data_IF_137762163890
#
_entry.id   IF_137762163890
#
_cell.length_a   1.000
_cell.length_b   1.000
_cell.length_c   1.000
_cell.angle_alpha   90.00
_cell.angle_beta   90.00
_cell.angle_gamma   90.00
#
_symmetry.space_group_name_H-M   'P 1'
#
loop_
_entity.id
_entity.type
_entity.pdbx_description
1 polymer ?
#
# COMPACT_ATOMS: atom_id res chain seq x y z
N UNK A 1 42.71 -47.58 -55.46
CA UNK A 1 41.60 -48.60 -56.34
C UNK A 1 40.79 -49.49 -55.06
N UNK A 2 39.51 -49.01 -54.75
CA UNK A 2 38.82 -50.61 -54.27
C UNK A 2 39.08 -51.33 -55.17
N UNK A 3 39.13 -52.59 -54.44
CA UNK A 3 39.23 -53.55 -54.79
C UNK A 3 38.10 -54.66 -53.91
N UNK A 4 37.49 -55.08 -54.31
CA UNK A 4 36.35 -56.00 -53.84
C UNK A 4 36.94 -56.87 -52.83
N UNK A 5 36.65 -57.46 -51.85
CA UNK A 5 36.57 -58.23 -50.95
C UNK A 5 37.35 -59.60 -51.76
N UNK A 6 36.38 -60.30 -52.60
CA UNK A 6 35.65 -61.49 -53.46
C UNK A 6 37.12 -61.11 -54.64
N UNK A 7 37.54 -60.02 -55.01
CA UNK A 7 38.75 -60.38 -56.11
C UNK A 7 39.87 -59.95 -55.13
N UNK A 8 39.87 -59.36 -54.37
CA UNK A 8 41.35 -60.11 -53.30
C UNK A 8 41.76 -61.30 -53.03
N UNK A 9 40.42 -61.99 -52.77
CA UNK A 9 41.02 -63.46 -51.72
C UNK A 9 40.55 -64.55 -53.22
N UNK A 10 39.78 -63.84 -54.38
CA UNK A 10 39.79 -64.92 -55.15
C UNK A 10 38.85 -66.05 -55.01
N UNK A 11 38.65 -66.32 -55.79
CA UNK A 11 36.81 -67.51 -55.87
C UNK A 11 36.73 -68.80 -54.40
N UNK A 12 37.74 -69.11 -54.38
CA UNK A 12 38.18 -70.92 -53.65
C UNK A 12 38.55 -70.16 -52.16
N UNK A 13 39.12 -68.99 -52.13
CA UNK A 13 39.16 -68.63 -50.51
C UNK A 13 38.08 -67.67 -50.51
N UNK A 14 37.73 -66.97 -50.94
CA UNK A 14 36.41 -66.35 -50.64
C UNK A 14 35.25 -67.16 -49.87
N UNK A 15 35.15 -68.16 -50.76
CA UNK A 15 33.64 -69.35 -50.70
C UNK A 15 34.36 -70.12 -49.24
N UNK A 16 35.27 -70.40 -48.39
CA UNK A 16 35.94 -70.97 -47.43
C UNK A 16 35.63 -70.11 -46.08
N UNK A 17 35.89 -68.40 -46.63
CA UNK A 17 35.34 -67.24 -45.70
C UNK A 17 34.05 -67.59 -45.50
N UNK A 18 33.36 -67.18 -46.44
CA UNK A 18 31.89 -66.98 -46.23
C UNK A 18 31.08 -68.55 -46.03
N UNK A 19 31.13 -69.49 -46.05
CA UNK A 19 31.01 -70.68 -45.47
C UNK A 19 31.62 -71.08 -43.91
N UNK A 20 32.79 -69.87 -43.08
CA UNK A 20 33.10 -69.80 -42.24
C UNK A 20 32.08 -69.10 -41.14
N UNK A 21 31.86 -67.73 -41.78
CA UNK A 21 31.02 -67.24 -41.79
C UNK A 21 29.82 -67.24 -41.24
N UNK A 22 28.75 -67.86 -42.16
CA UNK A 22 27.75 -68.69 -42.55
C UNK A 22 27.55 -69.88 -40.77
N UNK A 23 28.76 -69.95 -40.62
CA UNK A 23 29.02 -71.23 -39.47
C UNK A 23 28.69 -70.48 -38.20
N UNK A 24 29.25 -69.61 -38.13
CA UNK A 24 29.40 -68.51 -36.70
C UNK A 24 28.45 -67.49 -36.98
N UNK A 25 27.89 -67.04 -37.77
CA UNK A 25 26.47 -66.38 -37.97
C UNK A 25 25.13 -67.57 -37.69
N UNK A 26 25.13 -68.79 -37.89
CA UNK A 26 24.28 -69.88 -37.30
C UNK A 26 23.90 -70.14 -35.86
N UNK A 27 25.41 -69.96 -34.97
CA UNK A 27 24.79 -69.90 -33.75
C UNK A 27 24.07 -68.90 -33.03
N UNK A 28 22.95 -69.61 -31.88
CA UNK A 28 22.11 -68.63 -31.12
C UNK A 28 22.61 -67.43 -30.96
N UNK A 29 24.17 -67.09 -30.45
CA UNK A 29 24.54 -66.06 -29.40
C UNK A 29 25.18 -64.91 -30.53
N UNK A 30 24.66 -65.51 -31.68
CA UNK A 30 25.57 -64.47 -33.19
C UNK A 30 24.79 -64.25 -34.24
N UNK A 31 23.18 -64.49 -33.95
CA UNK A 31 21.59 -64.23 -33.86
C UNK A 31 21.46 -62.49 -33.92
N UNK A 32 21.82 -62.31 -33.00
CA UNK A 32 21.48 -60.56 -32.34
C UNK A 32 22.96 -60.25 -33.61
N UNK A 33 23.82 -60.29 -33.25
CA UNK A 33 24.64 -59.60 -33.93
C UNK A 33 26.06 -60.34 -34.90
N UNK A 34 25.60 -60.78 -36.17
CA UNK A 34 25.90 -61.30 -36.86
C UNK A 34 27.13 -60.82 -37.89
N UNK A 35 28.16 -61.16 -37.94
CA UNK A 35 29.10 -60.90 -38.88
C UNK A 35 28.97 -60.19 -39.94
N UNK A 36 29.23 -59.63 -40.49
CA UNK A 36 29.27 -58.61 -41.77
C UNK A 36 29.97 -58.05 -42.09
N UNK A 37 30.74 -58.28 -43.47
CA UNK A 37 32.14 -57.26 -44.30
C UNK A 37 30.94 -56.10 -44.44
N UNK A 38 32.08 -54.74 -44.42
CA UNK A 38 30.87 -53.87 -44.41
C UNK A 38 32.43 -52.67 -45.39
N UNK A 39 32.22 -52.40 -46.47
CA UNK A 39 32.93 -51.07 -47.01
C UNK A 39 32.76 -50.01 -46.14
N UNK A 40 34.34 -49.53 -45.55
CA UNK A 40 34.32 -48.21 -44.54
C UNK A 40 34.86 -46.93 -45.18
N UNK A 41 34.53 -47.34 -46.60
CA UNK A 41 34.95 -46.18 -47.40
C UNK A 41 34.25 -45.35 -47.95
N UNK A 42 33.21 -45.37 -48.05
CA UNK A 42 31.82 -45.19 -48.37
C UNK A 42 31.25 -44.50 -47.12
N UNK A 43 32.15 -44.14 -45.86
CA UNK A 43 31.59 -43.34 -44.82
C UNK A 43 30.29 -43.54 -44.47
N UNK A 44 29.54 -44.47 -44.56
CA UNK A 44 28.08 -44.75 -44.46
C UNK A 44 28.39 -45.14 -42.62
N UNK A 45 29.29 -45.40 -42.27
CA UNK A 45 29.86 -46.30 -40.57
C UNK A 45 30.11 -44.97 -39.70
N UNK A 46 29.29 -45.15 -38.55
CA UNK A 46 30.06 -44.35 -37.39
C UNK A 46 29.79 -45.22 -36.29
N UNK A 47 30.81 -45.39 -35.21
CA UNK A 47 31.12 -45.98 -34.23
C UNK A 47 30.02 -45.89 -33.45
N UNK A 48 29.54 -46.50 -32.95
CA UNK A 48 27.93 -46.83 -31.62
C UNK A 48 28.39 -45.34 -30.60
N UNK A 49 29.40 -45.00 -30.20
CA UNK A 49 29.30 -43.87 -29.34
C UNK A 49 29.27 -42.69 -29.99
N UNK A 50 29.83 -42.54 -31.30
CA UNK A 50 30.00 -41.41 -31.66
C UNK A 50 28.21 -40.89 -32.43
N UNK A 51 27.44 -42.24 -32.81
CA UNK A 51 26.21 -41.86 -32.93
C UNK A 51 25.15 -41.39 -31.96
N UNK A 52 25.34 -42.13 -30.62
CA UNK A 52 25.16 -42.06 -29.76
C UNK A 52 25.38 -40.50 -28.90
N UNK A 53 26.55 -40.15 -28.98
CA UNK A 53 26.77 -38.14 -28.40
C UNK A 53 26.17 -37.66 -29.66
N UNK A 54 26.30 -37.70 -30.97
CA UNK A 54 25.67 -36.90 -31.30
C UNK A 54 23.95 -36.43 -32.17
N UNK A 55 23.67 -38.47 -31.72
CA UNK A 55 22.29 -38.13 -30.95
C UNK A 55 21.85 -37.20 -29.84
N UNK A 56 22.32 -37.22 -28.49
CA UNK A 56 22.42 -36.77 -27.37
C UNK A 56 22.45 -35.53 -27.37
N UNK A 57 23.30 -34.49 -28.35
CA UNK A 57 23.40 -33.26 -28.62
C UNK A 57 22.22 -32.89 -29.45
N UNK A 58 21.97 -33.69 -30.44
CA UNK A 58 21.04 -33.05 -31.28
C UNK A 58 19.56 -32.99 -30.90
N UNK A 59 18.79 -33.84 -29.88
CA UNK A 59 18.33 -33.79 -28.96
C UNK A 59 18.55 -32.81 -27.53
N UNK A 60 19.26 -32.82 -27.62
CA UNK A 60 19.75 -31.47 -26.29
C UNK A 60 19.49 -30.23 -27.07
N UNK A 61 19.81 -30.23 -28.45
CA UNK A 61 19.73 -28.90 -29.09
C UNK A 61 18.31 -28.73 -29.29
N UNK A 62 17.43 -29.91 -29.84
CA UNK A 62 15.96 -29.88 -30.27
C UNK A 62 15.10 -29.59 -28.71
N UNK A 63 15.51 -29.69 -27.56
CA UNK A 63 14.82 -29.38 -26.09
C UNK A 63 15.43 -28.58 -26.17
N UNK A 64 16.39 -27.36 -26.49
CA UNK A 64 16.94 -25.68 -25.95
C UNK A 64 15.99 -24.92 -27.29
N UNK A 65 15.73 -25.33 -28.35
CA UNK A 65 15.23 -24.67 -29.19
C UNK A 65 13.62 -24.81 -28.78
N UNK A 66 13.34 -25.62 -28.37
CA UNK A 66 11.69 -25.81 -29.07
C UNK A 66 11.52 -25.44 -27.07
N UNK A 67 12.44 -25.21 -25.62
CA UNK A 67 12.27 -24.20 -25.01
C UNK A 67 12.36 -22.84 -25.07
N UNK A 68 13.07 -22.51 -26.13
CA UNK A 68 13.59 -21.15 -26.51
C UNK A 68 12.27 -20.62 -26.98
N UNK A 69 11.51 -21.22 -28.20
CA UNK A 69 10.67 -20.70 -28.77
C UNK A 69 9.32 -20.64 -27.93
N UNK A 70 9.30 -21.42 -26.95
CA UNK A 70 7.77 -21.01 -25.92
C UNK A 70 8.54 -20.12 -25.30
N UNK A 71 9.77 -19.89 -24.56
CA UNK A 71 9.73 -18.39 -23.82
C UNK A 71 9.38 -17.26 -24.84
N UNK A 72 9.83 -17.44 -26.17
CA UNK A 72 9.87 -16.07 -26.85
C UNK A 72 8.20 -15.98 -27.50
N UNK A 73 7.34 -16.85 -27.41
CA UNK A 73 6.13 -16.95 -27.80
C UNK A 73 5.01 -16.15 -26.25
N UNK A 74 6.10 -17.01 -25.02
CA UNK A 74 5.04 -16.22 -24.18
C UNK A 74 5.64 -14.90 -23.73
N UNK A 75 6.65 -13.96 -23.95
CA UNK A 75 6.79 -12.73 -24.48
C UNK A 75 6.31 -11.89 -25.36
N UNK A 76 5.70 -12.74 -26.68
CA UNK A 76 4.83 -12.15 -27.48
C UNK A 76 3.23 -12.21 -26.96
N UNK A 77 3.10 -13.05 -26.11
CA UNK A 77 1.59 -13.32 -25.98
C UNK A 77 1.59 -11.94 -24.47
N UNK A 78 2.57 -11.82 -24.00
CA UNK A 78 2.40 -10.29 -22.89
C UNK A 78 1.99 -9.06 -23.29
N UNK A 79 0.33 -8.84 -23.01
CA UNK A 79 -0.05 -7.56 -23.80
C UNK A 79 0.77 -6.21 -22.63
N UNK A 80 2.33 -6.06 -23.94
CA UNK A 80 3.03 -5.27 -23.17
C UNK A 80 2.55 -3.78 -23.27
N UNK A 81 1.21 -3.33 -24.39
CA UNK A 81 0.84 -2.50 -24.62
C UNK A 81 -0.30 -2.16 -23.62
N UNK A 82 -1.01 -3.10 -23.61
CA UNK A 82 -2.02 -3.09 -22.07
C UNK A 82 -1.51 -2.84 -20.80
N UNK A 83 -0.47 -2.98 -20.31
CA UNK A 83 0.83 -3.01 -18.90
C UNK A 83 0.47 -1.18 -19.45
N UNK A 84 1.52 -1.19 -20.41
CA UNK A 84 1.63 0.32 -20.39
C UNK A 84 0.72 1.38 -20.41
N UNK A 85 -0.80 1.14 -21.00
CA UNK A 85 -1.84 1.97 -21.03
C UNK A 85 -1.97 1.75 -19.54
N UNK A 86 -2.64 1.02 -18.82
CA UNK A 86 -2.70 0.61 -17.33
C UNK A 86 -2.23 1.13 -16.43
N UNK A 87 -0.22 1.62 -16.92
CA UNK A 87 0.05 2.16 -16.20
C UNK A 87 0.08 3.92 -16.16
N UNK A 88 0.05 4.26 -17.61
CA UNK A 88 -0.41 5.73 -17.70
C UNK A 88 -1.75 6.10 -16.85
N UNK A 89 -3.13 5.62 -17.47
CA UNK A 89 -3.77 5.52 -16.60
C UNK A 89 -3.99 5.82 -15.22
N UNK A 90 -3.16 4.70 -14.30
CA UNK A 90 -2.93 4.97 -13.11
C UNK A 90 -2.20 6.25 -12.71
N UNK A 91 -0.92 6.31 -13.32
CA UNK A 91 -0.33 8.17 -13.16
C UNK A 91 -1.19 8.91 -13.16
N UNK A 92 -2.31 9.20 -14.25
CA UNK A 92 -2.82 10.10 -14.18
C UNK A 92 -4.14 10.45 -13.09
N UNK A 93 -4.70 9.29 -12.88
CA UNK A 93 -5.53 9.02 -11.98
C UNK A 93 -4.56 9.79 -10.50
N UNK A 94 -3.41 8.97 -10.40
CA UNK A 94 -2.74 9.70 -9.67
C UNK A 94 -2.28 11.26 -9.01
N UNK A 95 -2.00 11.95 -10.12
CA UNK A 95 -1.92 12.94 -10.50
C UNK A 95 -2.78 13.63 -10.26
N UNK A 96 -4.48 13.58 -10.80
CA UNK A 96 -5.16 14.25 -10.80
C UNK A 96 -6.26 14.07 -8.97
N UNK A 97 -5.69 12.84 -8.39
CA UNK A 97 -6.45 12.73 -7.46
C UNK A 97 -5.72 13.39 -6.11
N UNK A 98 -4.40 13.20 -6.07
CA UNK A 98 -3.35 14.10 -5.23
C UNK A 98 -3.51 15.34 -5.59
N UNK A 99 -3.60 16.20 -7.02
CA UNK A 99 -4.41 17.58 -7.03
C UNK A 99 -5.35 17.84 -6.52
N UNK A 100 -6.41 16.92 -6.66
CA UNK A 100 -8.11 17.38 -6.29
C UNK A 100 -7.43 17.05 -4.56
N UNK A 101 -6.90 16.29 -3.82
CA UNK A 101 -7.17 16.21 -2.48
C UNK A 101 -6.26 17.15 -1.75
N UNK A 102 -5.11 17.69 -2.12
CA UNK A 102 -4.97 19.03 -2.44
C UNK A 102 -5.57 19.78 -2.00
N UNK A 103 -6.21 20.28 -2.93
CA UNK A 103 -7.47 21.49 -3.34
C UNK A 103 -7.88 20.94 -2.50
N UNK A 104 -8.94 20.14 -1.99
CA UNK A 104 -9.71 19.60 -0.63
C UNK A 104 -9.00 20.28 0.67
N UNK A 105 -7.71 20.00 0.95
CA UNK A 105 -7.59 20.28 1.98
C UNK A 105 -6.82 21.71 2.60
N UNK A 106 -6.48 22.50 1.25
CA UNK A 106 -6.63 23.68 1.79
C UNK A 106 -8.06 24.56 1.67
N UNK A 107 -9.24 24.02 0.73
CA UNK A 107 -10.24 24.43 0.97
C UNK A 107 -10.92 24.17 2.42
N UNK A 108 -10.50 23.02 2.97
CA UNK A 108 -10.79 22.55 4.73
C UNK A 108 -10.11 23.54 5.71
N UNK A 109 -8.63 23.79 5.45
CA UNK A 109 -7.80 24.50 6.05
C UNK A 109 -8.22 26.07 5.66
N UNK A 110 -8.61 26.28 5.01
CA UNK A 110 -9.41 27.69 5.14
C UNK A 110 -10.87 28.12 5.54
N UNK A 111 -11.48 26.62 5.04
CA UNK A 111 -13.04 27.07 5.97
C UNK A 111 -12.93 26.79 7.71
N UNK A 112 -12.32 26.16 8.03
CA UNK A 112 -11.74 25.99 9.12
C UNK A 112 -11.39 26.92 10.15
N UNK A 113 -10.36 27.96 9.15
CA UNK A 113 -9.58 29.47 9.83
C UNK A 113 -10.86 30.21 10.01
N UNK A 114 -11.37 30.40 8.94
CA UNK A 114 -12.39 31.12 8.91
C UNK A 114 -13.95 30.69 9.61
N UNK A 115 -14.30 30.19 10.57
CA UNK A 115 -15.21 29.36 10.93
C UNK A 115 -14.46 29.85 12.24
N UNK A 116 -12.90 29.78 12.57
CA UNK A 116 -12.52 30.09 14.01
C UNK A 116 -12.54 31.46 14.29
N UNK A 117 -12.28 32.17 13.28
CA UNK A 117 -11.86 33.06 12.86
C UNK A 117 -13.46 33.99 13.54
N UNK A 118 -15.00 34.07 12.90
CA UNK A 118 -16.29 34.08 12.50
C UNK A 118 -16.46 33.79 14.09
N UNK A 119 -15.95 32.38 14.87
CA UNK A 119 -16.32 32.50 16.35
C UNK A 119 -15.79 33.53 17.15
N UNK A 120 -14.93 33.84 17.04
CA UNK A 120 -14.81 35.45 17.81
C UNK A 120 -15.18 36.57 17.71
N UNK A 121 -16.33 36.58 16.60
CA UNK A 121 -16.59 37.85 16.49
C UNK A 121 -17.54 37.79 17.39
N UNK A 122 -18.42 37.31 17.90
CA UNK A 122 -19.69 37.16 18.70
C UNK A 122 -20.74 37.59 17.81
N UNK A 123 -21.18 36.76 16.38
CA UNK A 123 -21.94 36.84 15.69
C UNK A 123 -23.82 36.13 16.99
N UNK A 124 -24.45 37.11 16.70
CA UNK A 124 -26.08 36.37 17.56
C UNK A 124 -26.82 35.05 16.66
N UNK A 125 -26.63 35.50 15.64
CA UNK A 125 -27.92 34.34 14.92
C UNK A 125 -26.73 33.33 14.05
N UNK A 126 -27.38 32.34 14.05
CA UNK A 126 -26.65 30.76 12.87
C UNK A 126 -26.15 30.93 11.93
N UNK A 127 -28.04 31.45 11.35
CA UNK A 127 -27.81 31.36 9.95
C UNK A 127 -27.36 32.65 9.37
N UNK A 128 -27.06 34.22 10.31
CA UNK A 128 -26.37 34.85 9.65
C UNK A 128 -24.62 34.77 9.35
N UNK A 129 -24.10 33.92 10.88
CA UNK A 129 -23.06 33.20 10.79
C UNK A 129 -22.85 32.34 9.24
N UNK A 130 -23.53 31.42 9.01
CA UNK A 130 -23.34 30.62 8.03
C UNK A 130 -23.50 31.35 6.58
N UNK A 131 -24.18 32.66 6.29
CA UNK A 131 -23.91 33.58 5.00
C UNK A 131 -23.12 34.59 5.11
N UNK A 132 -22.61 35.41 6.47
CA UNK A 132 -21.55 35.71 6.39
C UNK A 132 -20.06 35.67 6.45
N UNK A 133 -19.93 33.74 6.72
CA UNK A 133 -18.86 32.80 6.12
C UNK A 133 -18.68 32.16 5.11
N UNK A 134 -19.92 32.55 3.90
CA UNK A 134 -19.92 31.94 2.80
C UNK A 134 -19.28 33.02 2.25
N UNK A 135 -20.12 34.39 2.41
CA UNK A 135 -19.00 35.82 1.47
C UNK A 135 -18.11 35.60 1.95
N UNK A 136 -17.77 35.39 2.91
CA UNK A 136 -15.94 35.74 3.51
C UNK A 136 -15.44 34.99 2.97
N UNK A 137 -16.13 33.94 2.34
CA UNK A 137 -15.21 32.89 1.51
C UNK A 137 -15.21 33.10 -0.18
N UNK A 138 -16.15 33.73 -0.61
CA UNK A 138 -16.74 33.94 -1.62
C UNK A 138 -15.60 35.41 -2.00
N UNK A 139 -15.01 36.54 -1.25
CA UNK A 139 -14.20 37.57 -1.10
C UNK A 139 -12.80 36.84 -1.70
N UNK A 140 -12.57 35.38 -1.34
CA UNK A 140 -11.27 34.55 -1.34
C UNK A 140 -9.95 35.79 -1.08
N UNK A 141 -10.09 36.17 0.14
CA UNK A 141 -9.18 36.54 1.10
C UNK A 141 -7.66 35.82 0.76
N UNK A 142 -6.37 36.78 0.78
CA UNK A 142 -5.33 36.06 0.35
C UNK A 142 -5.29 35.48 2.17
N UNK A 143 -4.85 34.15 2.05
CA UNK A 143 -4.82 33.40 3.83
C UNK A 143 -3.16 33.01 3.34
N UNK A 144 -2.60 33.28 5.12
CA UNK A 144 -1.17 33.71 4.96
C UNK A 144 -1.06 33.03 6.48
N UNK A 145 -0.23 32.34 6.86
CA UNK A 145 0.00 31.38 8.24
C UNK A 145 -1.01 31.64 9.12
N UNK A 146 -2.17 30.90 8.64
CA UNK A 146 -3.16 30.33 9.38
C UNK A 146 -4.20 31.31 9.21
N UNK A 147 -4.17 32.67 8.88
CA UNK A 147 -5.21 34.09 9.08
C UNK A 147 -5.32 34.20 7.81
N UNK A 148 -6.45 35.29 7.99
CA UNK A 148 -6.62 35.80 6.45
C UNK A 148 -6.52 37.19 6.89
N UNK A 149 -5.79 37.60 5.38
CA UNK A 149 -5.30 39.08 5.36
C UNK A 149 -6.21 39.93 5.09
N UNK A 150 -6.74 41.03 5.24
CA UNK A 150 -7.89 41.91 5.19
C UNK A 150 -9.19 41.52 6.04
N UNK A 151 -9.14 40.28 6.93
CA UNK A 151 -10.43 39.80 7.25
C UNK A 151 -11.02 41.03 8.48
N UNK A 152 -9.96 41.52 9.03
CA UNK A 152 -10.63 42.53 10.10
C UNK A 152 -11.53 43.56 8.95
N UNK A 153 -11.01 44.35 8.48
CA UNK A 153 -11.63 45.09 7.13
C UNK A 153 -12.92 45.05 6.95
N UNK A 154 -13.03 43.71 6.53
CA UNK A 154 -14.16 43.27 5.87
C UNK A 154 -15.11 43.04 7.17
N UNK A 155 -14.75 41.86 8.71
CA UNK A 155 -15.83 42.49 9.40
C UNK A 155 -16.38 43.44 10.09
N UNK A 156 -15.35 44.79 9.91
CA UNK A 156 -15.93 45.87 10.26
C UNK A 156 -16.98 46.51 9.29
N UNK A 157 -16.94 46.12 8.26
CA UNK A 157 -17.63 46.62 7.12
C UNK A 157 -18.93 46.10 7.30
N UNK A 158 -19.32 44.80 7.74
CA UNK A 158 -19.91 43.86 8.02
C UNK A 158 -20.70 44.20 9.45
N UNK A 159 -20.16 44.26 10.11
CA UNK A 159 -20.33 45.29 11.74
C UNK A 159 -21.51 46.34 11.14
N UNK A 160 -21.01 47.24 10.44
CA UNK A 160 -21.37 48.57 10.45
C UNK A 160 -22.62 48.44 9.02
N UNK A 161 -22.63 47.27 8.41
CA UNK A 161 -24.30 47.01 7.45
C UNK A 161 -24.86 46.36 8.08
N UNK A 162 -24.79 45.49 9.33
CA UNK A 162 -25.25 44.40 9.91
C UNK A 162 -25.23 44.42 11.29
N UNK A 163 -25.46 45.90 11.87
CA UNK A 163 -24.96 46.14 13.67
C UNK A 163 -26.02 45.25 13.95
N UNK A 164 -27.44 44.89 13.76
CA UNK A 164 -27.95 44.26 14.74
C UNK A 164 -27.94 42.74 14.94
N UNK A 165 -26.93 41.56 13.96
CA UNK A 165 -26.52 40.51 13.97
C UNK A 165 -25.09 40.64 14.69
N UNK A 166 -25.11 41.49 14.89
CA UNK A 166 -23.65 41.01 16.38
C UNK A 166 -23.87 41.52 17.88
N UNK A 167 -23.30 40.65 18.37
CA UNK A 167 -23.82 41.86 19.74
C UNK A 167 -23.11 42.44 20.04
N UNK A 168 -23.86 43.90 20.70
CA UNK A 168 -23.07 45.12 20.83
C UNK A 168 -21.92 44.68 21.81
N UNK A 169 -20.76 45.32 21.82
CA UNK A 169 -19.89 45.64 23.03
C UNK A 169 -20.60 46.60 23.94
N UNK A 170 -22.01 45.82 25.12
CA UNK A 170 -22.06 46.46 26.27
C UNK A 170 -20.98 46.34 27.08
N UNK A 171 -20.50 47.94 27.14
CA UNK A 171 -19.15 48.20 27.86
C UNK A 171 -19.90 47.34 29.34
N UNK A 172 -19.11 46.60 30.16
CA UNK A 172 -19.22 45.95 30.88
C UNK A 172 -19.50 47.23 32.11
N UNK A 173 -20.71 47.95 32.66
CA UNK A 173 -20.71 48.70 33.56
C UNK A 173 -20.23 47.63 35.08
N UNK A 174 -19.70 47.84 36.10
CA UNK A 174 -19.09 47.26 36.93
C UNK A 174 -20.45 46.68 37.71
N UNK A 175 -20.03 44.70 37.74
CA UNK A 175 -21.59 44.60 38.67
C UNK A 175 -22.26 45.72 39.72
N UNK A 176 -23.32 46.19 39.73
CA UNK A 176 -23.75 46.67 40.84
C UNK A 176 -24.68 45.95 41.34
N UNK A 177 -23.47 44.94 42.55
CA UNK A 177 -24.03 44.20 43.89
C UNK A 177 -25.42 44.52 44.36
N UNK A 178 -26.20 43.92 44.37
CA UNK A 178 -27.19 44.24 44.74
C UNK A 178 -27.18 43.00 46.17
N UNK A 179 -26.52 44.03 47.12
CA UNK A 179 -26.71 43.42 47.96
C UNK A 179 -28.47 42.99 48.79
N UNK A 180 -28.43 41.85 48.87
CA UNK A 180 -29.60 41.52 49.14
C UNK A 180 -29.73 40.93 50.76
N UNK A 181 -29.87 41.87 51.38
CA UNK A 181 -29.38 41.06 52.94
C UNK A 181 -30.94 40.24 53.48
N UNK A 182 -30.59 39.30 53.65
CA UNK A 182 -31.16 38.44 54.21
C UNK A 182 -31.28 38.82 56.02
N UNK A 183 -32.16 39.28 56.13
CA UNK A 183 -32.78 39.79 57.73
C UNK A 183 -33.61 38.29 58.25
N UNK A 184 -32.19 37.55 59.18
CA UNK A 184 -32.80 36.25 59.77
C UNK A 184 -32.77 36.89 61.57
N UNK A 185 -33.88 37.40 61.65
CA UNK A 185 -34.62 37.58 63.20
C UNK A 185 -34.50 36.37 63.82
N UNK A 186 -33.62 35.50 64.50
CA UNK A 186 -33.85 34.05 65.32
C UNK A 186 -32.50 33.17 65.57
N UNK A 187 -32.05 33.70 67.05
CA UNK A 187 -31.50 33.40 67.48
C UNK A 187 -31.17 31.42 67.69
N UNK A 188 -30.15 30.95 66.96
CA UNK A 188 -29.59 29.79 67.43
C UNK A 188 -28.10 29.63 67.29
N UNK A 189 -27.24 29.89 68.23
CA UNK A 189 -25.54 29.68 67.70
C UNK A 189 -25.42 28.19 68.71
N UNK A 190 -25.02 27.63 67.93
CA UNK A 190 -24.49 26.02 68.16
C UNK A 190 -23.78 26.55 69.38
N UNK A 191 -23.13 26.16 70.76
CA UNK A 191 -22.49 26.45 71.22
C UNK A 191 -20.95 25.70 70.86
N UNK A 192 -19.84 26.74 70.52
CA UNK A 192 -18.80 26.53 70.58
C UNK A 192 -18.09 25.14 71.69
N UNK A 193 -18.08 23.92 71.33
CA UNK A 193 -17.01 22.67 72.11
C UNK A 193 -16.15 23.13 71.64
N UNK A 194 -15.32 23.32 72.67
CA UNK A 194 -13.77 23.51 72.76
C UNK A 194 -13.06 22.70 71.85
N UNK A 195 -11.92 22.68 71.01
CA UNK A 195 -11.53 22.24 69.48
C UNK A 195 -10.93 20.69 70.25
N UNK A 196 -10.22 20.55 71.34
CA UNK A 196 -9.74 19.72 72.19
C UNK A 196 -11.06 18.34 72.49
N UNK A 197 -12.26 18.98 72.98
CA UNK A 197 -13.61 18.13 73.30
C UNK A 197 -14.03 17.63 72.26
N UNK A 198 -13.75 18.77 71.06
CA UNK A 198 -14.29 18.15 69.60
C UNK A 198 -13.99 16.88 69.22
N UNK A 199 -11.98 16.71 69.47
CA UNK A 199 -11.31 15.95 68.97
C UNK A 199 -11.29 14.51 69.24
N UNK A 200 -11.41 14.62 70.36
CA UNK A 200 -11.72 13.55 70.98
C UNK A 200 -13.06 12.52 71.41
N UNK A 201 -13.66 13.38 71.32
CA UNK A 201 -15.45 13.12 70.78
C UNK A 201 -15.35 12.12 69.45
N UNK A 202 -15.25 12.97 68.39
CA UNK A 202 -14.41 12.55 67.22
C UNK A 202 -14.20 11.10 67.53
N UNK A 203 -12.52 10.98 67.79
CA UNK A 203 -11.44 10.06 67.79
C UNK A 203 -12.42 8.52 68.59
N UNK A 204 -12.88 9.17 69.56
CA UNK A 204 -13.00 7.72 70.93
C UNK A 204 -14.53 8.09 71.24
N UNK A 205 -15.12 8.74 70.34
CA UNK A 205 -16.70 9.30 70.76
C UNK A 205 -17.26 7.39 70.29
N UNK A 206 -16.93 6.62 69.63
CA UNK A 206 -17.54 5.26 69.61
C UNK A 206 -16.67 4.15 70.77
N UNK A 207 -15.73 4.54 71.57
CA UNK A 207 -15.31 3.45 72.64
C UNK A 207 -16.54 3.67 73.44
N UNK A 208 -16.91 2.68 73.92
CA UNK A 208 -17.72 2.04 75.15
C UNK A 208 -17.27 2.79 76.55
N UNK A 209 -15.90 2.89 76.43
CA UNK A 209 -15.51 3.31 78.24
C UNK A 209 -14.96 4.84 77.88
N UNK A 210 -14.90 5.43 76.91
CA UNK A 210 -14.95 7.01 77.38
C UNK A 210 -16.14 7.61 77.50
N UNK A 211 -15.68 8.31 78.90
CA UNK A 211 -16.79 9.58 79.06
C UNK A 211 -15.95 10.88 79.60
N UNK A 212 -16.63 11.72 78.06
CA UNK A 212 -16.26 13.36 78.19
C UNK A 212 -16.33 13.76 79.43
N UNK A 213 -15.88 14.91 79.73
CA UNK A 213 -15.92 15.44 81.04
C UNK A 213 -17.43 16.32 80.34
#
# INVERSE_FOLDING_TARGET
MNMDLKELLGDELYAQVDAKIAEVNGADDRKENPVKFVDLSEGAYVSKEKYTGLKTEADGYKKQLTEANTTIESYKEMDIEGIKKSADEWKQKYETDTAALNQQIETQKRTFAAEKYLDGQKIKSPLARKSILSDFMAQNLEFKDGTFVGAEDYMKKMKEQYPDDFESEQKEEPPQKKTWVRGTSGTYKPGVVDSEESYLKQKYGNNKYYRGK
#
